data_IF_789762422508
#
_entry.id   IF_789762422508
#
_cell.length_a   1.000
_cell.length_b   1.000
_cell.length_c   1.000
_cell.angle_alpha   90.00
_cell.angle_beta   90.00
_cell.angle_gamma   90.00
#
_symmetry.space_group_name_H-M   'P 1'
#
loop_
_entity.id
_entity.type
_entity.pdbx_description
1 polymer ?
#
# COMPACT_ATOMS: atom_id res chain seq x y z
N UNK A 1 3.12 -2.31 -9.83
CA UNK A 1 4.07 -1.91 -10.81
C UNK A 1 4.97 -3.42 -10.75
N UNK A 2 5.42 -3.78 -12.50
CA UNK A 2 6.09 -4.92 -12.39
C UNK A 2 7.99 -3.86 -12.71
N UNK A 3 8.64 -5.50 -12.88
CA UNK A 3 10.16 -4.67 -13.00
C UNK A 3 10.35 -4.04 -14.39
N UNK A 4 9.66 -4.05 -15.30
CA UNK A 4 9.20 -2.64 -16.43
C UNK A 4 9.20 -1.54 -16.39
N UNK A 5 8.27 -1.45 -14.81
CA UNK A 5 7.89 0.01 -14.98
C UNK A 5 8.66 0.59 -13.56
N UNK A 6 10.01 0.16 -13.23
CA UNK A 6 10.58 0.20 -11.78
C UNK A 6 11.06 1.80 -11.71
N UNK A 7 10.71 2.52 -11.14
CA UNK A 7 11.21 3.86 -10.80
C UNK A 7 12.78 3.89 -9.98
N UNK A 8 12.87 3.06 -9.28
CA UNK A 8 14.26 2.98 -8.87
C UNK A 8 15.54 2.09 -9.61
N UNK A 9 15.23 2.02 -11.20
CA UNK A 9 15.85 1.04 -11.75
C UNK A 9 17.11 2.35 -12.10
N UNK A 10 18.30 1.22 -12.35
CA UNK A 10 19.04 1.88 -13.21
C UNK A 10 19.64 1.58 -14.26
N UNK A 11 18.52 1.51 -15.00
CA UNK A 11 18.35 1.57 -16.46
C UNK A 11 17.31 2.84 -16.76
N UNK A 12 17.84 3.88 -17.53
CA UNK A 12 17.01 5.04 -17.93
C UNK A 12 15.62 4.74 -18.52
N UNK A 13 15.80 3.62 -19.80
CA UNK A 13 15.17 2.99 -20.38
C UNK A 13 13.79 2.52 -19.55
N UNK A 14 13.79 1.90 -18.55
CA UNK A 14 13.15 1.53 -17.74
C UNK A 14 11.83 2.32 -16.85
N UNK A 15 13.05 3.42 -16.58
CA UNK A 15 12.07 4.28 -15.63
C UNK A 15 11.23 5.30 -16.51
N UNK A 16 11.67 5.79 -18.16
CA UNK A 16 10.86 6.03 -19.24
C UNK A 16 9.72 5.52 -19.10
N UNK A 17 9.44 4.27 -19.39
CA UNK A 17 8.74 3.63 -19.86
C UNK A 17 7.80 3.52 -18.62
N UNK A 18 8.60 3.23 -17.13
CA UNK A 18 7.66 3.74 -16.44
C UNK A 18 6.58 5.17 -15.94
N UNK A 19 7.36 5.68 -16.24
CA UNK A 19 6.53 7.38 -16.37
C UNK A 19 5.51 7.42 -17.49
N UNK A 20 5.79 7.02 -18.89
CA UNK A 20 4.71 6.92 -19.63
C UNK A 20 4.02 6.01 -19.56
N UNK A 21 4.02 4.35 -18.98
CA UNK A 21 2.62 4.03 -18.40
C UNK A 21 1.84 4.59 -17.66
N UNK A 22 2.93 5.04 -16.25
CA UNK A 22 1.75 6.02 -15.47
C UNK A 22 1.05 7.01 -15.58
N UNK A 23 1.53 7.83 -16.80
CA UNK A 23 1.10 9.14 -17.60
C UNK A 23 -0.04 8.32 -18.52
N UNK A 24 -0.12 7.47 -18.96
CA UNK A 24 -1.71 6.99 -19.88
C UNK A 24 -2.61 6.56 -18.23
N UNK A 25 -2.13 5.68 -17.32
CA UNK A 25 -2.95 5.44 -16.35
C UNK A 25 -3.57 6.68 -15.97
N UNK A 26 -2.86 7.57 -15.43
CA UNK A 26 -3.30 9.04 -14.76
C UNK A 26 -4.31 8.94 -15.57
N UNK A 27 -4.01 9.53 -17.11
CA UNK A 27 -5.10 9.87 -17.92
C UNK A 27 -6.61 9.35 -17.92
N UNK A 28 -6.59 7.54 -17.80
CA UNK A 28 -7.43 6.74 -17.72
C UNK A 28 -8.34 7.44 -16.43
N UNK A 29 -7.65 7.60 -15.48
CA UNK A 29 -7.98 7.04 -13.95
C UNK A 29 -8.62 8.76 -13.67
N UNK A 30 -8.05 9.98 -14.40
CA UNK A 30 -8.99 10.93 -14.59
C UNK A 30 -10.27 11.05 -15.26
N UNK A 31 -10.74 10.74 -16.45
CA UNK A 31 -11.59 9.80 -16.78
C UNK A 31 -12.92 9.13 -16.35
N UNK A 32 -12.41 8.47 -15.40
CA UNK A 32 -12.98 7.62 -14.66
C UNK A 32 -13.42 8.40 -13.48
N UNK A 33 -12.64 9.30 -13.20
CA UNK A 33 -13.31 10.29 -11.69
C UNK A 33 -12.17 9.53 -10.24
N UNK A 34 -11.65 9.09 -10.55
CA UNK A 34 -10.41 8.00 -9.76
C UNK A 34 -9.19 8.87 -9.56
N UNK A 35 -8.97 9.35 -7.87
CA UNK A 35 -8.13 10.57 -7.31
C UNK A 35 -7.11 9.86 -6.54
N UNK A 36 -6.82 8.81 -6.66
CA UNK A 36 -5.88 8.07 -5.87
C UNK A 36 -5.28 6.64 -6.56
N UNK A 37 -3.53 6.51 -6.04
CA UNK A 37 -3.60 4.92 -6.58
C UNK A 37 -2.42 4.78 -5.27
N UNK A 38 -2.49 3.79 -4.84
CA UNK A 38 -1.56 3.44 -3.87
C UNK A 38 -0.58 2.05 -4.31
N UNK A 39 0.29 1.77 -3.18
CA UNK A 39 0.74 0.61 -3.52
C UNK A 39 2.63 0.56 -3.72
N UNK A 40 3.25 -0.48 -4.01
CA UNK A 40 4.68 -0.01 -3.75
C UNK A 40 5.42 0.61 -5.29
N UNK A 41 4.79 1.69 -5.80
CA UNK A 41 4.78 2.42 -7.09
C UNK A 41 6.05 3.02 -7.25
N UNK A 42 7.20 3.06 -6.09
CA UNK A 42 8.72 3.67 -5.94
C UNK A 42 9.84 2.76 -6.50
N UNK A 43 9.33 1.65 -6.68
CA UNK A 43 10.32 0.05 -6.84
C UNK A 43 8.84 -0.72 -7.79
N UNK A 44 9.18 -2.17 -7.71
CA UNK A 44 8.21 -2.94 -8.78
C UNK A 44 8.03 -4.30 -7.71
N UNK A 45 6.79 -4.89 -7.74
CA UNK A 45 6.53 -6.04 -7.39
C UNK A 45 6.31 -7.27 -7.78
N UNK A 46 6.41 -8.63 -7.91
CA UNK A 46 7.26 -8.73 -6.93
C UNK A 46 8.62 -8.59 -6.97
N UNK A 47 9.34 -8.31 -5.92
CA UNK A 47 10.86 -8.22 -6.15
C UNK A 47 12.04 -8.94 -6.17
N UNK A 48 12.94 -9.39 -7.12
CA UNK A 48 13.73 -10.11 -7.82
C UNK A 48 15.08 -10.48 -6.14
N UNK A 49 14.87 -11.48 -5.35
CA UNK A 49 16.12 -11.75 -4.49
C UNK A 49 16.95 -12.43 -4.76
N UNK A 50 17.21 -12.59 -6.35
CA UNK A 50 18.06 -13.47 -6.59
C UNK A 50 19.39 -12.94 -6.49
N UNK A 51 19.72 -11.42 -6.24
CA UNK A 51 20.78 -10.30 -6.01
C UNK A 51 20.42 -9.64 -4.85
N UNK A 52 21.65 -9.04 -3.86
CA UNK A 52 21.98 -8.28 -3.45
C UNK A 52 21.46 -6.72 -3.56
N UNK A 53 20.17 -6.59 -2.84
CA UNK A 53 19.85 -4.88 -3.49
C UNK A 53 20.70 -3.83 -3.15
N UNK A 54 20.62 -2.78 -4.01
CA UNK A 54 21.34 -1.66 -3.99
C UNK A 54 20.75 -0.51 -3.04
N UNK A 55 20.12 -1.03 -1.66
CA UNK A 55 19.05 -0.16 -0.96
C UNK A 55 19.07 1.18 -1.05
N UNK A 56 20.53 1.72 -1.09
CA UNK A 56 21.14 3.55 -1.01
C UNK A 56 20.82 3.69 -2.22
N UNK A 57 21.78 3.29 -3.25
CA UNK A 57 21.37 3.61 -4.66
C UNK A 57 19.90 3.54 -5.54
N UNK A 58 19.15 2.15 -5.14
CA UNK A 58 17.94 2.41 -5.22
C UNK A 58 16.93 3.50 -4.68
N UNK A 59 16.86 3.88 -3.68
CA UNK A 59 16.09 4.82 -2.74
C UNK A 59 16.24 6.27 -3.44
N UNK A 60 17.69 6.35 -3.80
CA UNK A 60 17.95 7.72 -4.26
C UNK A 60 17.22 8.02 -5.75
N UNK A 61 17.81 6.87 -6.78
CA UNK A 61 16.95 6.64 -8.13
C UNK A 61 15.53 6.98 -7.72
N UNK A 62 14.82 6.21 -6.98
CA UNK A 62 13.25 5.87 -6.82
C UNK A 62 12.90 7.38 -6.10
N UNK A 63 13.50 8.33 -5.58
CA UNK A 63 13.03 9.52 -4.92
C UNK A 63 13.29 10.44 -6.24
N UNK A 64 14.21 10.82 -6.83
CA UNK A 64 14.01 11.30 -8.05
C UNK A 64 13.35 11.44 -8.91
N UNK A 65 13.27 10.28 -9.36
CA UNK A 65 12.08 9.83 -9.96
C UNK A 65 10.45 9.62 -9.73
N UNK A 66 10.68 9.48 -8.45
CA UNK A 66 9.02 9.36 -7.66
C UNK A 66 8.71 11.29 -7.53
N UNK A 67 9.58 12.42 -8.05
CA UNK A 67 9.13 13.89 -8.04
C UNK A 67 8.90 13.81 -9.41
N UNK A 68 9.18 13.24 -10.28
CA UNK A 68 8.98 13.42 -11.87
C UNK A 68 7.23 12.72 -12.01
N UNK A 69 7.52 11.34 -11.14
CA UNK A 69 6.10 10.80 -11.51
C UNK A 69 5.11 11.94 -10.76
N UNK A 70 5.57 12.45 -9.70
CA UNK A 70 4.35 13.38 -9.15
C UNK A 70 3.82 14.29 -9.66
N UNK A 71 4.64 14.88 -10.11
CA UNK A 71 4.56 15.97 -11.08
C UNK A 71 3.44 15.78 -11.98
N UNK A 72 3.59 14.44 -12.97
CA UNK A 72 2.81 13.93 -13.73
C UNK A 72 1.47 13.80 -12.73
N UNK A 73 1.61 13.24 -12.05
CA UNK A 73 0.13 12.94 -11.13
C UNK A 73 -0.39 14.23 -11.01
N UNK A 74 0.16 15.00 -10.13
CA UNK A 74 -0.94 16.87 -10.26
C UNK A 74 -1.61 16.98 -11.24
N UNK A 75 -0.96 16.66 -12.36
CA UNK A 75 -1.79 17.21 -13.70
C UNK A 75 -2.71 16.66 -13.72
N UNK A 76 -2.92 15.63 -13.19
CA UNK A 76 -4.63 15.06 -13.26
C UNK A 76 -4.96 14.79 -12.29
N UNK A 77 -4.40 15.92 -10.73
CA UNK A 77 -5.59 15.27 -9.93
C UNK A 77 -5.44 14.02 -9.29
N UNK A 78 -3.91 13.52 -9.43
CA UNK A 78 -4.02 12.10 -8.58
C UNK A 78 -2.82 12.53 -7.09
N UNK A 79 -3.60 11.62 -6.20
CA UNK A 79 -2.60 11.10 -5.50
C UNK A 79 -1.91 10.02 -5.26
N UNK A 80 -0.85 9.82 -5.03
CA UNK A 80 0.09 9.27 -4.98
C UNK A 80 -0.04 8.13 -3.32
N UNK A 81 0.03 7.43 -3.54
CA UNK A 81 -0.09 7.02 -1.61
C UNK A 81 1.03 5.61 -2.14
N UNK A 82 2.31 5.93 -1.36
CA UNK A 82 3.68 4.96 -1.02
C UNK A 82 3.04 4.11 -0.09
N UNK A 83 2.89 2.68 -0.32
CA UNK A 83 2.56 1.42 1.13
C UNK A 83 3.71 1.04 1.60
N UNK A 84 4.15 1.17 2.60
CA UNK A 84 5.09 0.29 3.64
C UNK A 84 5.13 -0.98 4.16
N UNK A 85 5.66 -1.76 2.74
CA UNK A 85 5.57 -3.17 2.78
C UNK A 85 6.45 -3.79 3.67
N UNK A 86 5.76 -5.10 4.00
CA UNK A 86 7.38 -6.01 5.08
C UNK A 86 8.27 -6.71 4.08
N UNK A 87 9.13 -7.22 4.72
CA UNK A 87 11.34 -7.27 4.54
C UNK A 87 10.34 -8.66 3.25
N UNK A 88 9.68 -9.20 3.48
CA UNK A 88 9.54 -10.35 2.46
C UNK A 88 9.04 -9.84 0.83
N UNK A 89 8.33 -8.32 0.88
CA UNK A 89 7.55 -8.03 -0.36
C UNK A 89 8.46 -6.89 -0.76
N UNK A 90 9.17 -5.92 0.31
CA UNK A 90 9.95 -4.88 -0.32
C UNK A 90 11.02 -4.68 0.42
N UNK A 91 12.04 -3.56 -0.09
CA UNK A 91 12.89 -3.55 0.75
C UNK A 91 13.65 -2.13 0.86
N UNK A 92 13.21 -1.44 0.36
CA UNK A 92 13.03 0.39 0.24
C UNK A 92 12.95 0.88 1.55
N UNK A 93 11.82 0.88 2.00
CA UNK A 93 11.36 1.03 3.56
C UNK A 93 10.23 -0.06 4.00
N UNK A 94 10.35 -0.51 5.04
CA UNK A 94 9.69 -1.40 5.88
C UNK A 94 8.96 -0.89 6.95
N UNK A 95 9.23 -0.10 7.84
CA UNK A 95 8.35 0.97 8.44
C UNK A 95 7.87 2.12 8.23
N UNK A 96 7.25 2.66 9.16
CA UNK A 96 6.58 4.08 9.16
C UNK A 96 7.82 5.05 9.09
N UNK A 97 8.67 4.88 10.10
CA UNK A 97 9.80 6.06 10.23
C UNK A 97 10.30 6.09 8.64
N UNK A 98 11.04 4.89 8.18
CA UNK A 98 11.96 4.96 6.83
C UNK A 98 10.73 5.54 5.42
N UNK A 99 9.45 5.07 5.56
CA UNK A 99 8.47 5.42 4.50
C UNK A 99 8.33 7.27 4.80
N UNK A 100 8.07 8.27 6.20
CA UNK A 100 7.93 9.06 6.24
C UNK A 100 9.33 9.52 5.99
N UNK A 101 10.73 9.07 5.86
CA UNK A 101 11.66 9.61 5.61
C UNK A 101 11.95 9.98 4.12
N UNK A 102 11.43 9.03 3.29
CA UNK A 102 10.98 8.66 1.89
C UNK A 102 9.91 9.80 1.51
N UNK A 103 8.61 9.91 1.69
CA UNK A 103 8.04 11.08 1.74
C UNK A 103 8.62 12.53 1.99
N UNK A 104 8.98 12.79 2.98
CA UNK A 104 9.74 13.71 3.19
C UNK A 104 11.12 14.48 2.16
N UNK A 105 11.50 13.38 1.69
CA UNK A 105 12.26 13.55 0.73
C UNK A 105 11.98 13.97 -0.77
N UNK A 106 10.95 13.40 -0.84
CA UNK A 106 10.25 13.51 -2.31
C UNK A 106 9.90 14.77 -2.03
N UNK A 107 9.31 15.22 -1.09
CA UNK A 107 8.99 16.65 -1.01
C UNK A 107 7.69 17.04 -2.00
N UNK A 108 6.70 16.37 -2.51
CA UNK A 108 5.81 16.49 -3.17
C UNK A 108 4.48 16.25 -2.43
N UNK A 109 3.46 17.71 -2.36
CA UNK A 109 2.12 17.64 -1.93
C UNK A 109 1.64 16.24 -1.90
N UNK A 110 1.03 15.81 -3.40
CA UNK A 110 0.44 14.61 -3.49
C UNK A 110 0.65 12.69 -3.88
N UNK A 111 2.07 13.04 -2.66
CA UNK A 111 3.07 11.53 -2.58
C UNK A 111 2.83 11.86 -1.11
N UNK A 112 1.61 10.71 -0.37
CA UNK A 112 1.28 10.26 0.86
C UNK A 112 1.94 8.85 1.04
N UNK A 113 1.99 8.69 2.68
CA UNK A 113 1.86 7.06 3.15
C UNK A 113 0.74 6.49 2.69
N UNK A 114 1.08 5.29 2.72
CA UNK A 114 -0.51 3.98 2.47
C UNK A 114 0.63 3.36 3.85
N UNK A 115 -0.39 2.64 4.42
CA UNK A 115 0.06 1.76 5.88
C UNK A 115 -1.21 0.87 5.28
N UNK A 116 -0.26 -0.71 5.73
CA UNK A 116 -1.04 -1.74 5.67
C UNK A 116 -1.32 -2.71 7.24
N UNK A 117 -2.53 -3.07 7.75
CA UNK A 117 -2.10 -3.59 8.84
C UNK A 117 -1.48 -5.31 9.19
N UNK A 118 -1.23 -6.10 8.20
CA UNK A 118 -0.99 -6.90 8.03
C UNK A 118 0.63 -6.45 7.83
N UNK A 119 1.09 -5.75 7.07
CA UNK A 119 2.71 -4.97 6.49
C UNK A 119 3.13 -4.78 7.96
N UNK A 120 2.84 -4.01 8.99
CA UNK A 120 2.23 -3.12 10.03
C UNK A 120 2.36 -4.26 11.73
N UNK A 121 1.69 -5.29 11.10
CA UNK A 121 1.85 -6.41 11.93
C UNK A 121 2.95 -7.22 11.95
N UNK A 122 3.66 -7.11 11.28
CA UNK A 122 4.99 -7.92 10.92
C UNK A 122 6.36 -6.90 11.45
N UNK A 123 6.08 -5.99 10.83
CA UNK A 123 7.04 -4.78 10.73
C UNK A 123 7.36 -3.77 12.32
N UNK A 124 6.46 -3.16 12.52
CA UNK A 124 6.08 -2.67 13.55
C UNK A 124 5.67 -3.06 15.12
N UNK A 125 6.34 -2.29 16.20
CA UNK A 125 5.79 -2.79 17.47
C UNK A 125 4.83 -2.13 17.99
N UNK A 126 3.98 -1.66 17.06
CA UNK A 126 2.62 -1.27 17.55
C UNK A 126 2.02 -0.70 16.79
N UNK A 127 0.15 -0.84 16.51
CA UNK A 127 -0.45 -0.55 15.40
C UNK A 127 -0.61 1.87 15.33
N UNK A 128 -1.13 1.91 17.00
CA UNK A 128 -0.72 3.10 17.21
C UNK A 128 -0.08 4.22 16.91
N UNK A 129 1.56 3.89 17.13
CA UNK A 129 2.43 5.44 17.21
C UNK A 129 2.59 5.30 15.86
N UNK A 130 2.80 4.24 14.91
CA UNK A 130 3.06 3.98 13.38
C UNK A 130 1.76 5.16 12.51
N UNK A 131 0.26 5.19 13.38
CA UNK A 131 -0.69 5.95 12.82
C UNK A 131 -0.27 7.38 13.06
N UNK A 132 -0.11 7.67 14.02
CA UNK A 132 0.03 8.86 15.07
C UNK A 132 1.18 9.41 13.96
N UNK A 133 2.55 9.12 14.06
CA UNK A 133 3.36 9.61 13.84
C UNK A 133 3.25 9.72 12.12
N UNK A 134 2.48 9.05 11.11
CA UNK A 134 2.00 9.28 9.86
C UNK A 134 1.05 10.45 9.77
N UNK A 135 0.54 10.70 10.80
CA UNK A 135 -0.38 12.03 10.63
C UNK A 135 -0.62 12.58 9.73
N UNK A 136 -0.85 13.51 8.91
CA UNK A 136 -1.31 14.39 8.07
C UNK A 136 -0.78 13.34 6.37
N UNK A 137 0.58 12.65 6.58
CA UNK A 137 1.38 12.49 5.71
C UNK A 137 0.51 10.87 5.06
N UNK A 138 -0.25 10.09 6.32
CA UNK A 138 -1.13 9.01 5.78
C UNK A 138 -2.27 9.72 4.69
N UNK A 139 -2.26 9.35 3.48
CA UNK A 139 -3.42 9.05 2.79
C UNK A 139 -4.32 7.85 2.06
N UNK A 140 -3.98 7.05 2.47
CA UNK A 140 -4.72 5.30 2.42
C UNK A 140 -4.13 4.47 3.22
N UNK A 141 -4.95 3.47 4.07
CA UNK A 141 -4.97 2.59 4.69
C UNK A 141 -5.42 1.03 4.43
N UNK A 142 -4.62 0.11 4.31
CA UNK A 142 -5.05 -1.16 4.30
C UNK A 142 -5.50 -1.90 5.25
N UNK A 143 -6.60 -2.64 5.54
CA UNK A 143 -7.24 -3.37 6.61
C UNK A 143 -7.03 -4.92 6.45
N UNK A 144 -6.65 -5.32 7.11
CA UNK A 144 -6.68 -6.78 7.25
C UNK A 144 -5.85 -7.57 8.28
N UNK A 145 -6.55 -8.81 8.44
CA UNK A 145 -5.84 -10.01 9.68
C UNK A 145 -4.82 -10.14 9.22
N UNK A 146 -3.70 -10.60 10.51
CA UNK A 146 -2.40 -11.01 9.64
C UNK A 146 -2.24 -12.19 9.02
N UNK A 147 -3.43 -13.12 8.94
CA UNK A 147 -3.46 -14.20 7.99
C UNK A 147 -4.31 -13.96 6.55
N UNK A 148 -4.25 -12.56 6.01
CA UNK A 148 -5.26 -11.85 4.87
C UNK A 148 -6.41 -12.15 4.99
N UNK A 149 -6.99 -12.63 6.40
CA UNK A 149 -8.36 -12.94 5.99
C UNK A 149 -9.21 -10.97 6.45
N UNK A 150 -10.41 -11.56 6.17
CA UNK A 150 -10.86 -9.47 6.39
C UNK A 150 -11.05 -9.57 7.97
N UNK A 151 -11.17 -8.21 7.81
CA UNK A 151 -11.07 -7.93 9.49
C UNK A 151 -12.54 -8.67 10.03
N UNK A 152 -12.42 -8.82 11.41
CA UNK A 152 -12.94 -9.37 12.30
C UNK A 152 -12.37 -9.21 13.55
N UNK A 153 -13.05 -9.94 14.36
CA UNK A 153 -12.40 -10.22 15.96
C UNK A 153 -11.13 -10.95 15.81
N UNK A 154 -10.00 -10.73 15.10
CA UNK A 154 -8.67 -11.27 15.14
C UNK A 154 -7.93 -10.98 16.43
N UNK A 155 -6.85 -10.52 15.78
CA UNK A 155 -4.96 -10.29 16.63
C UNK A 155 -5.10 -8.76 16.45
N UNK A 156 -6.00 -8.56 14.85
CA UNK A 156 -5.50 -6.49 15.15
C UNK A 156 -6.26 -6.03 15.90
N UNK A 157 -5.71 -5.01 17.17
CA UNK A 157 -6.38 -4.14 18.01
C UNK A 157 -6.94 -2.81 17.03
N UNK A 158 -8.16 -3.53 16.46
CA UNK A 158 -9.23 -2.73 15.14
C UNK A 158 -9.49 -1.19 16.08
N UNK A 159 -9.89 -1.50 17.70
CA UNK A 159 -10.99 -0.22 18.28
C UNK A 159 -9.12 0.96 18.50
N UNK A 160 -7.88 0.12 18.78
CA UNK A 160 -7.11 1.02 19.02
C UNK A 160 -6.37 1.82 17.45
N UNK A 161 -6.33 0.71 16.59
CA UNK A 161 -6.44 1.86 15.41
C UNK A 161 -7.63 2.58 14.84
N UNK A 162 -8.66 2.54 15.10
CA UNK A 162 -9.43 3.30 15.27
C UNK A 162 -9.44 4.60 16.05
N UNK A 163 -9.01 4.51 17.53
CA UNK A 163 -8.80 5.91 17.98
C UNK A 163 -7.59 6.54 17.40
N UNK A 164 -6.82 5.94 17.11
CA UNK A 164 -5.52 6.76 16.66
C UNK A 164 -5.70 7.56 14.80
N UNK A 165 -6.64 6.82 14.25
CA UNK A 165 -7.26 7.05 12.62
C UNK A 165 -8.02 9.01 13.22
N UNK A 166 -8.76 8.43 14.02
CA UNK A 166 -10.10 9.78 14.79
C UNK A 166 -8.89 10.94 15.19
N UNK A 167 -7.92 10.17 16.24
CA UNK A 167 -7.02 11.22 16.69
C UNK A 167 -6.02 12.23 15.72
N UNK A 168 -5.10 11.93 14.61
CA UNK A 168 -4.84 12.34 13.76
C UNK A 168 -5.86 13.48 12.37
N UNK A 169 -7.47 12.79 12.96
CA UNK A 169 -8.05 13.54 11.90
C UNK A 169 -8.18 12.57 10.67
N UNK A 170 -8.24 11.46 10.38
CA UNK A 170 -7.95 10.72 9.51
C UNK A 170 -9.29 10.68 8.55
N UNK A 171 -9.74 11.21 7.29
CA UNK A 171 -10.71 10.34 6.61
C UNK A 171 -11.07 10.36 5.11
N UNK A 172 -9.17 9.75 5.11
CA UNK A 172 -9.23 9.19 3.46
C UNK A 172 -9.55 7.86 3.55
N UNK A 173 -9.40 6.85 2.60
CA UNK A 173 -9.59 5.58 2.17
C UNK A 173 -9.21 4.53 3.15
N UNK A 174 -10.36 3.76 3.60
CA UNK A 174 -10.18 2.45 4.44
C UNK A 174 -10.18 1.59 3.75
N UNK A 175 -9.65 0.33 2.65
CA UNK A 175 -9.86 -0.45 1.85
C UNK A 175 -9.37 -1.86 2.54
N UNK A 176 -10.62 -2.73 2.76
CA UNK A 176 -9.84 -4.33 3.27
C UNK A 176 -9.29 -4.64 1.67
N UNK A 177 -8.12 -5.42 1.97
CA UNK A 177 -6.91 -6.36 0.93
C UNK A 177 -7.16 -7.90 1.36
N UNK A 178 -7.95 -8.62 1.52
CA UNK A 178 -8.14 -9.77 1.68
C UNK A 178 -7.76 -10.86 0.60
N UNK A 179 -6.68 -11.96 0.86
CA UNK A 179 -5.99 -12.99 -0.01
C UNK A 179 -6.36 -14.30 0.99
N UNK A 180 -7.71 -15.00 0.62
CA UNK A 180 -8.55 -16.11 0.80
C UNK A 180 -8.50 -17.25 0.42
N UNK A 181 -8.65 -16.83 -1.39
CA UNK A 181 -8.36 -18.16 -2.24
C UNK A 181 -7.16 -18.29 -2.65
N UNK A 182 -7.03 -19.98 -3.15
CA UNK A 182 -6.35 -19.64 -3.38
C UNK A 182 -5.81 -19.74 -5.23
N UNK A 183 -4.70 -19.70 -6.20
CA UNK A 183 -4.70 -19.95 -7.35
C UNK A 183 -4.40 -18.34 -7.89
N UNK A 184 -4.61 -18.45 -9.53
CA UNK A 184 -3.96 -17.20 -10.24
C UNK A 184 -2.38 -16.62 -10.30
N UNK A 185 -1.67 -15.82 -10.56
CA UNK A 185 -0.87 -14.91 -10.68
C UNK A 185 -0.54 -14.31 -9.47
N UNK A 186 -1.20 -13.49 -8.72
CA UNK A 186 -1.60 -12.74 -7.57
C UNK A 186 -1.27 -13.80 -6.52
N UNK A 187 -2.34 -15.08 -6.28
CA UNK A 187 -2.20 -16.08 -5.10
C UNK A 187 -0.63 -16.98 -5.22
N UNK A 188 0.05 -17.20 -6.14
CA UNK A 188 1.26 -17.02 -5.91
C UNK A 188 2.49 -16.18 -5.92
N UNK A 189 2.56 -15.02 -6.05
CA UNK A 189 3.25 -13.84 -5.97
C UNK A 189 3.48 -13.64 -4.29
N UNK A 190 2.03 -13.73 -3.89
CA UNK A 190 1.86 -14.03 -2.13
C UNK A 190 1.95 -14.85 -1.55
N UNK A 191 2.08 -15.95 -2.52
CA UNK A 191 1.98 -17.18 -1.62
C UNK A 191 0.90 -18.13 -0.73
N UNK A 192 -0.23 -18.01 -0.96
CA UNK A 192 -1.48 -18.35 -0.79
C UNK A 192 -1.47 -19.73 -1.29
N UNK A 193 -0.74 -20.98 -0.55
CA UNK A 193 -0.78 -22.41 -0.59
C UNK A 193 -1.60 -23.10 -0.01
N UNK A 194 -2.52 -22.30 0.18
CA UNK A 194 -3.76 -22.85 1.32
C UNK A 194 -5.27 -22.26 1.22
N UNK A 195 -6.43 -22.79 0.91
CA UNK A 195 -7.88 -22.26 0.96
C UNK A 195 -7.63 -22.01 2.20
N UNK A 196 -7.87 -20.64 2.58
CA UNK A 196 -8.29 -19.79 3.78
C UNK A 196 -9.83 -19.64 3.71
N UNK A 197 -10.95 -19.51 2.62
CA UNK A 197 -11.94 -19.52 2.56
C UNK A 197 -12.67 -20.52 3.21
N UNK A 198 -12.20 -21.90 3.31
CA UNK A 198 -12.81 -22.96 3.78
C UNK A 198 -13.88 -23.29 2.45
N UNK A 199 -13.67 -22.84 1.58
CA UNK A 199 -14.55 -23.44 0.05
C UNK A 199 -15.87 -22.62 -0.01
N UNK A 200 -15.76 -21.41 0.36
CA UNK A 200 -16.76 -20.09 0.53
C UNK A 200 -17.13 -20.06 -1.26
N UNK A 201 -18.31 -19.94 -1.44
CA UNK A 201 -19.05 -19.36 -2.67
C UNK A 201 -18.48 -17.66 -2.88
N UNK A 202 -19.06 -17.15 -4.23
CA UNK A 202 -18.88 -15.65 -4.06
C UNK A 202 -19.94 -14.81 -3.04
N UNK A 203 -21.15 -15.57 -3.18
CA UNK A 203 -21.79 -15.21 -2.15
C UNK A 203 -21.23 -15.01 -0.72
N UNK A 204 -20.86 -15.88 0.11
CA UNK A 204 -20.08 -16.11 0.98
C UNK A 204 -19.20 -15.14 1.28
N UNK A 205 -18.14 -14.67 0.37
CA UNK A 205 -17.17 -13.85 0.07
C UNK A 205 -17.87 -12.66 0.54
N UNK A 206 -19.20 -12.40 -0.21
CA UNK A 206 -19.38 -11.21 -0.68
C UNK A 206 -20.20 -10.66 1.37
N UNK A 207 -20.67 -11.78 1.72
CA UNK A 207 -21.68 -11.56 2.96
C UNK A 207 -20.33 -11.78 4.11
N UNK A 208 -19.15 -12.02 3.59
CA UNK A 208 -17.84 -11.51 4.79
C UNK A 208 -17.34 -10.29 4.55
N UNK A 209 -16.95 -9.58 3.34
CA UNK A 209 -16.93 -8.83 2.92
C UNK A 209 -17.90 -7.39 3.72
N UNK A 210 -19.58 -7.47 3.89
CA UNK A 210 -20.06 -6.88 4.02
C UNK A 210 -20.27 -6.91 5.72
N UNK A 211 -19.94 -8.11 6.51
CA UNK A 211 -19.67 -8.20 7.94
C UNK A 211 -18.95 -7.83 8.81
N UNK A 212 -17.36 -7.39 7.55
CA UNK A 212 -16.19 -6.81 8.25
C UNK A 212 -16.61 -5.30 7.43
N UNK A 213 -17.13 -4.68 6.95
CA UNK A 213 -17.29 -3.67 6.85
C UNK A 213 -18.09 -3.10 7.75
N UNK A 214 -19.16 -3.74 8.15
CA UNK A 214 -20.31 -3.34 9.20
C UNK A 214 -19.11 -3.20 10.89
N UNK A 215 -18.59 -4.73 10.96
CA UNK A 215 -17.18 -3.95 11.72
C UNK A 215 -16.44 -3.15 11.79
N UNK A 216 -15.86 -2.60 11.10
CA UNK A 216 -14.77 -2.03 10.95
C UNK A 216 -15.76 -0.53 11.27
N UNK A 217 -17.04 -0.30 10.67
CA UNK A 217 -17.59 0.99 10.75
C UNK A 217 -18.01 1.56 12.34
N UNK A 218 -18.39 0.14 13.36
CA UNK A 218 -18.65 0.12 14.81
C UNK A 218 -16.96 0.38 15.40
N UNK A 219 -15.24 0.29 14.70
CA UNK A 219 -14.74 0.17 15.28
C UNK A 219 -13.97 1.69 14.93
N UNK A 220 -14.24 2.17 13.98
CA UNK A 220 -13.58 3.56 13.49
C UNK A 220 -14.28 4.68 13.77
N UNK A 221 -15.78 4.48 14.18
CA UNK A 221 -16.90 5.59 13.90
C UNK A 221 -17.58 5.57 15.49
N UNK A 222 -16.76 4.34 16.06
CA UNK A 222 -17.61 5.07 17.47
C UNK A 222 -16.40 6.10 18.84
#
# INVERSE_FOLDING_TARGET
PRAEHNLCSPDTAVVENALAFYSDIFRKMEIAGIRSIGGGLYAYWPVDYSREPDKAGDLERSIKNMRRLADIAERHGITLNMEVLNRFEGYLFNDTNEGLAYIRAVDKPNVKLMLDTFHMNIEEDSFTEPILQAGKYLGHIHVGEPNRKPPREGRIPWGEIGKALRQIGYDGPVVMEPFVTMGGQVGKDIRVWRDLSQGATEEDLDRDAEKSLAFLKGMFEA
#
